data_IF_240004313163
#
_entry.id   IF_240004313163
#
_cell.length_a   1.000
_cell.length_b   1.000
_cell.length_c   1.000
_cell.angle_alpha   90.00
_cell.angle_beta   90.00
_cell.angle_gamma   90.00
#
_symmetry.space_group_name_H-M   'P 1'
#
loop_
_entity.id
_entity.type
_entity.pdbx_description
1 polymer ?
#
# COMPACT_ATOMS: atom_id res chain seq x y z
N UNK A 1 8.43 19.01 -9.35
CA UNK A 1 8.14 17.45 -9.51
C UNK A 1 8.50 16.59 -8.50
N UNK A 2 7.65 15.81 -8.07
CA UNK A 2 7.86 15.14 -7.22
C UNK A 2 8.51 13.56 -7.70
N UNK A 3 9.52 12.78 -7.91
CA UNK A 3 9.59 11.39 -8.43
C UNK A 3 9.02 10.51 -7.31
N UNK A 4 7.71 9.63 -8.08
CA UNK A 4 6.97 8.69 -7.53
C UNK A 4 8.18 7.42 -7.43
N UNK A 5 8.88 7.11 -6.91
CA UNK A 5 9.28 6.11 -7.24
C UNK A 5 8.45 5.14 -6.41
N UNK A 6 7.95 4.49 -7.50
CA UNK A 6 6.95 3.24 -7.50
C UNK A 6 7.45 1.81 -6.73
N UNK A 7 7.16 1.46 -5.69
CA UNK A 7 7.17 0.38 -5.43
C UNK A 7 8.60 -0.52 -4.88
N UNK A 8 8.32 -1.24 -3.86
CA UNK A 8 9.53 -1.78 -3.66
C UNK A 8 9.40 -3.38 -4.50
N UNK A 9 9.26 -3.41 -5.15
CA UNK A 9 10.14 -4.69 -6.15
C UNK A 9 11.00 -4.47 -6.52
N UNK A 10 11.97 -6.07 -7.23
CA UNK A 10 13.37 -5.93 -7.93
C UNK A 10 13.08 -5.45 -8.55
N UNK A 11 13.66 -4.25 -9.47
CA UNK A 11 13.67 -3.69 -10.97
C UNK A 11 13.87 -4.86 -12.13
N UNK A 12 12.85 -5.27 -12.93
CA UNK A 12 13.10 -6.13 -14.20
C UNK A 12 13.96 -4.91 -14.70
N UNK A 13 14.55 -5.80 -15.69
CA UNK A 13 15.42 -5.61 -16.73
C UNK A 13 14.90 -4.76 -17.80
N UNK A 14 13.54 -5.37 -18.40
CA UNK A 14 12.73 -4.51 -18.83
C UNK A 14 11.95 -3.60 -18.79
N UNK A 15 11.93 -3.20 -17.38
CA UNK A 15 11.54 -1.99 -17.21
C UNK A 15 12.26 -1.00 -17.24
N UNK A 16 13.93 -1.20 -16.39
CA UNK A 16 14.88 -0.28 -16.30
C UNK A 16 14.93 0.09 -17.86
N UNK A 17 15.22 -0.23 -19.22
CA UNK A 17 14.98 -0.62 -20.43
C UNK A 17 13.80 0.69 -21.06
N UNK A 18 12.45 0.40 -20.81
CA UNK A 18 11.89 0.85 -21.21
C UNK A 18 11.82 2.52 -20.87
N UNK A 19 12.33 2.24 -19.39
CA UNK A 19 12.39 4.19 -18.57
C UNK A 19 13.51 4.67 -19.20
N UNK A 20 14.71 4.32 -19.54
CA UNK A 20 15.58 4.58 -20.49
C UNK A 20 15.29 4.92 -21.80
N UNK A 21 14.40 3.89 -22.50
CA UNK A 21 13.59 5.08 -23.72
C UNK A 21 12.80 6.35 -23.40
N UNK A 22 12.42 6.29 -22.17
CA UNK A 22 11.56 7.65 -21.86
C UNK A 22 12.25 8.35 -21.82
N UNK A 23 13.47 8.11 -20.79
CA UNK A 23 14.37 9.58 -20.71
C UNK A 23 15.35 10.05 -22.08
N UNK A 24 15.31 9.04 -22.93
CA UNK A 24 16.23 9.12 -24.20
C UNK A 24 15.30 9.78 -24.68
N UNK A 25 14.40 10.01 -25.21
CA UNK A 25 13.51 10.16 -25.84
C UNK A 25 12.81 11.67 -25.33
N UNK A 26 12.87 11.92 -23.90
CA UNK A 26 12.97 13.10 -23.50
C UNK A 26 14.30 14.11 -23.58
N UNK A 27 15.21 13.84 -23.55
CA UNK A 27 16.46 14.40 -24.16
C UNK A 27 16.49 14.73 -25.46
N UNK A 28 15.96 14.22 -26.26
CA UNK A 28 16.20 14.26 -27.63
C UNK A 28 15.10 15.04 -28.35
N UNK A 29 13.87 15.56 -27.24
CA UNK A 29 13.25 16.87 -27.16
C UNK A 29 11.77 16.26 -27.81
N UNK A 30 11.61 14.64 -28.09
CA UNK A 30 10.36 14.39 -28.01
C UNK A 30 9.33 14.68 -27.22
N UNK A 31 9.50 14.29 -25.67
CA UNK A 31 8.61 14.62 -24.59
C UNK A 31 7.40 13.58 -24.37
N UNK A 32 8.17 12.30 -25.22
CA UNK A 32 7.74 10.89 -25.33
C UNK A 32 8.72 9.65 -25.47
N UNK A 33 9.01 8.79 -24.54
CA UNK A 33 9.46 7.31 -24.85
C UNK A 33 9.79 7.30 -26.75
N UNK A 34 11.00 7.50 -27.00
CA UNK A 34 11.43 6.72 -28.03
C UNK A 34 10.83 5.46 -28.71
N UNK A 35 10.31 5.36 -29.53
CA UNK A 35 9.67 3.81 -30.42
C UNK A 35 10.85 2.80 -30.41
N UNK A 36 10.73 1.54 -30.19
CA UNK A 36 12.09 0.68 -30.90
C UNK A 36 12.35 0.97 -32.09
N UNK A 37 11.85 1.23 -32.97
CA UNK A 37 12.73 1.67 -34.34
C UNK A 37 12.96 2.75 -34.56
N UNK A 38 12.67 3.98 -33.71
CA UNK A 38 13.67 5.00 -33.46
C UNK A 38 14.75 4.69 -32.48
N UNK A 39 15.20 4.03 -31.09
CA UNK A 39 15.56 3.50 -30.81
C UNK A 39 17.33 2.82 -31.90
N UNK A 40 16.91 1.63 -32.66
CA UNK A 40 17.62 0.92 -33.08
C UNK A 40 18.10 1.75 -34.16
N UNK A 41 17.39 2.78 -35.18
CA UNK A 41 17.66 3.89 -35.79
C UNK A 41 19.33 4.63 -34.92
N UNK A 42 19.15 5.41 -34.28
CA UNK A 42 19.53 5.80 -33.24
C UNK A 42 21.10 5.34 -32.95
N UNK A 43 20.71 3.64 -32.32
CA UNK A 43 21.96 2.72 -31.93
C UNK A 43 22.93 2.59 -32.86
N UNK A 44 22.07 2.55 -34.11
CA UNK A 44 22.88 2.32 -35.66
C UNK A 44 23.79 3.10 -35.72
N UNK A 45 23.17 4.36 -35.89
CA UNK A 45 24.20 5.27 -35.79
C UNK A 45 24.53 6.72 -35.36
N UNK A 46 24.93 5.88 -34.03
CA UNK A 46 26.07 6.17 -33.11
C UNK A 46 26.98 5.49 -33.02
N UNK A 47 26.87 3.76 -33.13
CA UNK A 47 27.22 2.81 -32.88
C UNK A 47 28.19 2.17 -34.03
N UNK A 48 28.68 3.00 -34.94
CA UNK A 48 28.84 3.15 -36.16
C UNK A 48 28.72 1.58 -36.84
N UNK A 49 27.00 1.10 -36.85
CA UNK A 49 26.57 -0.40 -37.76
C UNK A 49 26.52 -1.25 -36.92
N UNK A 50 26.89 -1.25 -36.00
CA UNK A 50 26.51 -2.33 -34.67
C UNK A 50 25.07 -2.59 -34.11
N UNK A 51 24.36 -3.42 -34.93
CA UNK A 51 22.90 -2.62 -35.03
C UNK A 51 22.50 -3.79 -33.54
N UNK A 52 21.24 -3.92 -33.13
CA UNK A 52 20.32 -4.60 -32.33
C UNK A 52 19.51 -5.04 -33.19
N UNK A 53 19.12 -6.28 -33.47
CA UNK A 53 17.57 -6.87 -34.08
C UNK A 53 16.74 -6.49 -33.07
N UNK A 54 15.26 -5.89 -34.25
CA UNK A 54 13.81 -6.05 -33.28
C UNK A 54 13.15 -6.35 -32.55
N UNK A 55 13.27 -7.94 -32.98
CA UNK A 55 12.83 -9.28 -32.43
C UNK A 55 13.80 -8.77 -30.80
N UNK A 56 14.72 -8.68 -30.80
CA UNK A 56 15.54 -8.93 -29.59
C UNK A 56 15.01 -8.07 -28.49
N UNK A 57 15.44 -7.04 -29.40
CA UNK A 57 14.35 -5.84 -28.45
C UNK A 57 13.18 -5.93 -27.54
N UNK A 58 12.44 -6.23 -28.21
CA UNK A 58 10.37 -6.92 -28.23
C UNK A 58 10.63 -7.61 -27.35
N UNK A 59 11.90 -9.05 -27.49
CA UNK A 59 11.53 -9.90 -26.73
C UNK A 59 12.10 -9.76 -24.73
N UNK A 60 13.50 -8.65 -25.09
CA UNK A 60 13.61 -8.20 -24.02
C UNK A 60 12.94 -7.13 -23.35
N UNK A 61 12.17 -6.15 -23.79
CA UNK A 61 10.98 -5.39 -23.36
C UNK A 61 9.93 -6.08 -22.74
N UNK A 62 9.29 -7.42 -23.26
CA UNK A 62 8.31 -8.25 -23.15
C UNK A 62 8.35 -9.11 -21.62
N UNK A 63 10.22 -9.04 -21.32
CA UNK A 63 10.45 -10.09 -20.25
C UNK A 63 10.87 -11.45 -20.73
N UNK A 64 10.51 -11.37 -22.35
CA UNK A 64 10.81 -13.16 -22.26
C UNK A 64 12.30 -13.78 -22.31
N UNK A 65 13.35 -12.39 -22.47
CA UNK A 65 14.54 -12.47 -21.90
C UNK A 65 14.93 -11.79 -20.87
N UNK A 66 15.35 -12.33 -20.19
CA UNK A 66 15.72 -11.73 -18.05
C UNK A 66 17.05 -10.99 -18.14
N UNK A 67 18.34 -11.94 -19.21
CA UNK A 67 19.37 -11.04 -19.70
C UNK A 67 19.83 -11.26 -21.10
N UNK A 68 20.67 -10.11 -20.60
CA UNK A 68 21.71 -9.71 -21.78
C UNK A 68 23.27 -10.21 -22.27
N UNK A 69 23.11 -10.42 -23.76
CA UNK A 69 24.69 -10.71 -23.69
C UNK A 69 25.65 -9.59 -23.79
N UNK A 70 26.95 -10.01 -22.93
CA UNK A 70 27.68 -8.84 -22.73
C UNK A 70 27.93 -7.86 -23.55
N UNK A 71 28.23 -7.79 -24.90
CA UNK A 71 27.84 -7.74 -26.45
C UNK A 71 26.73 -6.48 -26.34
N UNK A 72 25.66 -7.39 -25.92
CA UNK A 72 24.00 -6.16 -26.29
C UNK A 72 24.58 -5.19 -24.98
N UNK A 73 25.06 -5.67 -23.71
CA UNK A 73 24.86 -4.80 -22.46
C UNK A 73 25.75 -3.94 -22.74
N UNK A 74 26.87 -3.69 -23.07
CA UNK A 74 27.80 -3.37 -23.73
C UNK A 74 27.59 -2.26 -24.58
N UNK A 75 26.69 -2.38 -25.76
CA UNK A 75 25.87 -1.47 -26.85
C UNK A 75 25.37 -0.78 -25.80
N UNK A 76 24.34 -1.64 -25.34
CA UNK A 76 23.32 -0.57 -24.93
C UNK A 76 23.53 0.62 -23.96
N UNK A 77 24.58 0.02 -23.03
CA UNK A 77 25.51 0.99 -21.97
C UNK A 77 26.00 2.17 -22.63
N UNK A 78 26.94 1.86 -23.69
CA UNK A 78 27.33 3.06 -24.42
C UNK A 78 26.71 3.79 -25.06
N UNK A 79 24.83 3.42 -25.53
CA UNK A 79 24.24 4.47 -26.31
C UNK A 79 23.37 5.22 -25.04
N UNK A 80 22.85 4.77 -24.05
CA UNK A 80 22.24 5.39 -22.97
C UNK A 80 23.06 6.08 -21.75
N UNK A 81 24.63 6.20 -22.03
CA UNK A 81 25.50 6.60 -21.26
C UNK A 81 25.69 6.11 -19.92
N UNK A 82 25.17 4.44 -19.51
CA UNK A 82 24.98 3.89 -18.13
C UNK A 82 26.20 3.25 -18.09
N UNK A 83 25.85 3.18 -16.59
CA UNK A 83 26.99 1.87 -16.52
C UNK A 83 26.48 0.51 -16.83
N UNK A 84 27.19 -0.51 -17.38
CA UNK A 84 26.54 -1.87 -18.00
C UNK A 84 26.17 -2.83 -16.73
N UNK A 85 26.48 -2.58 -15.41
CA UNK A 85 25.75 -2.79 -14.20
C UNK A 85 24.62 -2.60 -13.81
N UNK A 86 24.04 -1.66 -14.56
CA UNK A 86 22.61 -0.96 -14.46
C UNK A 86 21.14 -1.80 -15.15
N UNK A 87 22.23 -2.41 -16.42
CA UNK A 87 21.33 -3.43 -17.30
C UNK A 87 21.71 -4.79 -17.00
N UNK A 88 21.13 -5.21 -15.47
CA UNK A 88 21.01 -5.81 -14.96
C UNK A 88 20.05 -6.38 -14.13
N UNK A 89 19.35 -7.69 -14.09
CA UNK A 89 18.03 -7.66 -13.14
C UNK A 89 18.70 -7.67 -11.69
N UNK A 90 17.70 -6.76 -10.94
CA UNK A 90 17.72 -7.33 -9.27
C UNK A 90 17.51 -8.02 -8.86
N UNK A 91 18.61 -9.21 -7.73
CA UNK A 91 18.05 -10.02 -7.51
C UNK A 91 16.62 -9.94 -6.65
N UNK A 92 16.11 -11.57 -6.09
CA UNK A 92 14.95 -11.09 -5.78
C UNK A 92 14.91 -10.06 -4.19
N UNK A 93 15.58 -10.53 -3.56
CA UNK A 93 16.17 -9.82 -2.68
C UNK A 93 17.01 -8.63 -2.04
N UNK A 94 17.02 -8.00 -3.99
CA UNK A 94 17.73 -6.52 -3.59
C UNK A 94 17.09 -5.56 -3.09
N UNK A 95 17.37 -4.78 -1.83
CA UNK A 95 16.92 -3.79 -1.66
C UNK A 95 17.75 -2.65 -1.75
N UNK A 96 17.23 -1.44 -2.48
CA UNK A 96 18.21 -0.07 -2.89
C UNK A 96 18.19 0.71 -1.60
N UNK A 97 17.64 0.51 -0.20
CA UNK A 97 17.42 0.97 0.82
C UNK A 97 18.87 0.36 1.59
N UNK A 98 19.56 0.73 2.96
CA UNK A 98 20.13 0.75 3.70
C UNK A 98 18.81 0.29 4.73
N UNK A 99 18.34 -0.88 5.41
CA UNK A 99 17.40 -1.17 6.12
C UNK A 99 17.88 -1.01 7.12
N UNK A 100 17.94 0.43 8.43
CA UNK A 100 18.20 0.63 9.81
C UNK A 100 17.15 -0.39 10.97
N UNK A 101 17.04 -0.84 11.60
CA UNK A 101 15.45 -0.88 12.57
C UNK A 101 14.68 -0.68 12.48
N UNK A 102 15.25 0.90 12.93
CA UNK A 102 14.17 2.32 12.61
C UNK A 102 13.17 2.86 11.90
N UNK A 103 13.68 1.98 10.71
CA UNK A 103 12.54 2.35 9.36
C UNK A 103 11.72 1.22 9.38
N UNK A 104 11.80 0.21 10.37
CA UNK A 104 11.41 -0.88 10.85
C UNK A 104 9.94 -0.63 11.33
N UNK A 105 10.50 0.31 12.33
CA UNK A 105 9.67 0.44 13.47
C UNK A 105 8.62 1.84 13.30
N UNK A 106 9.46 2.60 12.19
CA UNK A 106 8.37 4.21 12.03
C UNK A 106 7.69 3.50 10.67
N UNK A 107 7.37 2.51 9.62
CA UNK A 107 6.39 1.76 9.26
C UNK A 107 5.01 1.09 10.22
N UNK A 108 5.76 0.56 11.03
CA UNK A 108 5.20 -0.20 11.91
C UNK A 108 4.22 0.97 13.14
N UNK A 109 4.71 1.73 13.16
CA UNK A 109 3.80 3.14 13.68
C UNK A 109 2.84 3.42 13.28
N UNK A 110 3.57 3.88 11.94
CA UNK A 110 2.30 4.34 10.88
C UNK A 110 1.07 3.35 10.34
N UNK A 111 1.32 1.93 10.46
CA UNK A 111 0.01 1.14 10.17
C UNK A 111 -0.31 1.16 11.27
N UNK A 112 0.21 0.96 12.54
CA UNK A 112 -0.97 1.26 13.72
C UNK A 112 -1.40 2.34 13.99
N UNK A 113 -1.14 3.83 13.85
CA UNK A 113 -1.82 4.61 13.91
C UNK A 113 -2.89 4.77 12.82
N UNK A 114 -2.65 4.40 11.47
CA UNK A 114 -3.39 4.09 10.23
C UNK A 114 -4.83 2.87 11.28
N UNK A 115 -3.98 2.52 11.55
CA UNK A 115 -5.34 0.92 11.79
C UNK A 115 -6.22 1.28 13.22
N UNK A 116 -5.56 2.54 14.25
CA UNK A 116 -6.59 2.86 15.01
C UNK A 116 -7.96 3.91 14.59
N UNK A 117 -7.81 4.89 13.02
CA UNK A 117 -8.44 5.23 12.56
C UNK A 117 -9.41 4.65 12.23
N UNK A 118 -9.51 3.15 11.48
CA UNK A 118 -10.42 2.71 11.21
C UNK A 118 -11.02 2.09 12.02
N UNK A 119 -10.64 1.75 13.23
CA UNK A 119 -11.54 1.59 14.46
C UNK A 119 -12.50 2.62 14.85
N UNK A 120 -11.87 3.75 14.83
CA UNK A 120 -12.19 4.94 15.06
C UNK A 120 -13.11 5.04 16.52
N UNK A 121 -14.65 5.68 16.07
CA UNK A 121 -15.65 5.65 17.42
C UNK A 121 -16.23 4.27 17.37
N UNK A 122 -15.93 3.60 16.83
CA UNK A 122 -17.09 1.66 16.90
C UNK A 122 -16.13 1.06 18.23
N UNK A 123 -15.16 1.27 18.48
CA UNK A 123 -14.33 0.91 19.62
C UNK A 123 -12.81 1.94 19.62
N UNK A 124 -13.27 2.35 20.80
CA UNK A 124 -12.58 3.14 21.09
C UNK A 124 -11.33 3.14 22.45
N UNK A 125 -11.25 1.75 23.14
CA UNK A 125 -10.97 0.69 23.81
C UNK A 125 -9.46 0.50 23.16
N UNK A 126 -9.99 -0.62 21.72
CA UNK A 126 -8.83 -0.74 20.59
C UNK A 126 -8.10 0.19 20.30
N UNK A 127 -8.51 1.23 19.61
CA UNK A 127 -8.03 2.83 19.07
C UNK A 127 -7.07 3.21 20.37
N UNK A 128 -7.18 3.32 21.75
CA UNK A 128 -6.39 4.12 22.79
C UNK A 128 -5.32 2.74 22.43
N UNK A 129 -5.91 1.68 22.60
CA UNK A 129 -4.38 0.25 22.86
C UNK A 129 -3.42 0.52 21.55
N UNK A 130 -4.02 0.30 20.34
CA UNK A 130 -3.11 1.10 18.87
C UNK A 130 -2.13 2.09 19.42
N UNK A 131 -2.67 3.10 19.68
CA UNK A 131 -2.13 4.81 19.52
C UNK A 131 -1.07 4.48 20.86
N UNK A 132 -1.37 3.97 21.82
CA UNK A 132 -0.59 3.57 22.96
C UNK A 132 1.16 3.08 22.89
N UNK A 133 0.37 1.62 21.92
CA UNK A 133 1.79 0.92 21.08
C UNK A 133 2.90 1.67 20.06
N UNK A 134 2.07 2.52 19.20
CA UNK A 134 2.80 3.46 18.14
C UNK A 134 2.97 4.77 18.76
N UNK A 135 2.88 4.72 19.87
CA UNK A 135 3.91 6.09 20.82
C UNK A 135 4.85 5.48 21.26
N UNK A 136 5.11 4.03 21.66
CA UNK A 136 6.02 3.78 22.26
C UNK A 136 7.27 3.38 21.61
N UNK A 137 8.69 3.85 22.33
CA UNK A 137 9.88 3.82 21.84
C UNK A 137 10.30 2.56 21.07
N UNK A 138 9.86 1.69 21.40
CA UNK A 138 9.98 0.42 20.55
C UNK A 138 8.58 -0.44 20.72
N UNK A 139 8.32 -0.10 19.50
CA UNK A 139 6.61 -0.26 19.16
C UNK A 139 6.60 -2.28 18.89
N UNK A 140 7.67 -2.50 18.27
CA UNK A 140 7.94 -3.60 17.81
C UNK A 140 8.43 -4.73 18.94
N UNK A 141 8.88 -4.27 20.03
CA UNK A 141 8.98 -5.47 21.26
C UNK A 141 7.70 -5.19 22.05
N UNK A 142 6.79 -4.05 21.56
CA UNK A 142 5.70 -4.66 22.71
C UNK A 142 4.56 -5.60 21.85
N UNK A 143 4.46 -5.85 20.60
CA UNK A 143 3.86 -6.89 20.09
C UNK A 143 4.06 -7.58 20.34
N UNK A 144 5.76 -8.31 20.10
CA UNK A 144 6.45 -9.59 20.64
C UNK A 144 6.14 -9.77 21.94
N UNK A 145 6.14 -8.66 22.76
CA UNK A 145 6.07 -8.94 24.22
C UNK A 145 4.46 -9.53 24.44
N UNK A 146 3.77 -9.11 23.72
CA UNK A 146 2.42 -9.63 23.68
C UNK A 146 2.18 -10.84 23.32
N UNK A 147 2.68 -11.36 22.54
CA UNK A 147 2.99 -12.98 21.40
C UNK A 147 3.59 -13.48 22.60
N UNK A 148 4.70 -12.76 23.52
CA UNK A 148 4.71 -14.28 23.69
C UNK A 148 4.18 -14.09 25.47
N UNK A 149 3.06 -13.75 25.97
CA UNK A 149 2.07 -13.27 26.54
C UNK A 149 1.17 -14.06 26.19
N UNK A 150 0.41 -13.87 25.13
CA UNK A 150 -0.65 -14.82 24.53
C UNK A 150 -0.11 -16.75 24.57
N UNK A 151 1.39 -16.84 24.54
CA UNK A 151 1.90 -18.32 24.08
C UNK A 151 1.84 -19.12 25.62
N UNK A 152 1.72 -17.91 26.27
CA UNK A 152 2.15 -18.66 27.79
C UNK A 152 0.96 -18.90 28.75
N UNK A 153 0.34 -20.36 28.45
CA UNK A 153 -1.39 -20.40 29.31
C UNK A 153 -1.57 -19.82 30.60
N UNK A 154 -2.81 -19.48 30.66
CA UNK A 154 -3.26 -18.57 31.67
C UNK A 154 -2.66 -17.08 32.17
N UNK A 155 -1.47 -16.96 31.30
CA UNK A 155 -0.71 -15.35 31.90
C UNK A 155 -1.48 -14.27 31.22
N UNK A 156 -2.74 -14.48 30.02
CA UNK A 156 -3.51 -13.34 30.13
C UNK A 156 -4.66 -13.18 30.89
N UNK A 157 -5.15 -14.34 31.34
CA UNK A 157 -6.18 -14.10 32.38
C UNK A 157 -5.66 -13.47 33.16
N UNK A 158 -4.34 -14.26 34.19
CA UNK A 158 -3.87 -13.23 35.27
C UNK A 158 -3.56 -11.96 35.12
N UNK A 159 -2.99 -12.06 33.88
CA UNK A 159 -2.54 -10.31 33.51
C UNK A 159 -4.01 -9.05 33.72
N UNK A 160 -4.97 -9.77 33.00
CA UNK A 160 -6.15 -9.64 32.91
C UNK A 160 -6.93 -9.08 34.64
N UNK A 161 -6.98 -9.54 35.07
CA UNK A 161 -7.51 -9.88 36.26
C UNK A 161 -6.81 -8.70 37.40
N UNK A 162 -5.21 -8.86 37.51
CA UNK A 162 -4.24 -7.92 38.17
C UNK A 162 -4.75 -6.76 37.38
N UNK A 163 -5.22 -6.47 36.65
CA UNK A 163 -4.56 -4.78 34.83
C UNK A 163 -5.60 -4.45 35.54
N UNK A 164 -7.12 -5.07 36.06
CA UNK A 164 -8.77 -4.97 35.78
C UNK A 164 -9.88 -4.61 34.32
N UNK A 165 -8.88 -5.53 33.67
CA UNK A 165 -9.53 -5.74 32.08
C UNK A 165 -10.47 -6.62 32.26
N UNK A 166 -10.87 -7.48 32.90
CA UNK A 166 -11.97 -8.76 32.96
C UNK A 166 -13.04 -8.42 32.90
N UNK A 167 -13.49 -6.78 32.96
CA UNK A 167 -14.48 -5.73 33.49
C UNK A 167 -15.42 -4.85 32.64
N UNK A 168 -15.42 -4.86 31.16
CA UNK A 168 -16.25 -4.00 30.25
C UNK A 168 -16.69 -4.39 28.79
N UNK A 169 -17.88 -5.33 29.43
CA UNK A 169 -19.36 -5.81 28.99
C UNK A 169 -19.85 -6.59 30.06
N UNK A 170 -20.42 -6.20 31.06
CA UNK A 170 -21.75 -6.76 31.76
C UNK A 170 -22.67 -5.57 31.50
N UNK A 171 -23.54 -5.73 30.58
CA UNK A 171 -24.74 -5.33 30.82
C UNK A 171 -25.23 -4.18 32.30
N UNK A 172 -25.31 -3.23 31.72
CA UNK A 172 -26.03 -1.79 32.74
C UNK A 172 -27.57 -2.15 32.15
N UNK A 173 -28.32 -2.81 33.18
CA UNK A 173 -29.64 -2.79 32.95
C UNK A 173 -30.29 -1.26 33.25
N UNK A 174 -31.34 -0.98 33.16
CA UNK A 174 -32.31 0.10 33.51
C UNK A 174 -31.94 1.21 32.94
N UNK A 175 -32.71 1.92 31.92
CA UNK A 175 -34.20 2.84 32.28
C UNK A 175 -35.13 2.48 31.40
N UNK A 176 -36.17 2.48 32.05
CA UNK A 176 -37.98 2.08 31.67
C UNK A 176 -38.66 3.98 31.27
N UNK A 177 -38.62 4.23 29.89
CA UNK A 177 -39.34 4.74 29.37
C UNK A 177 -39.86 4.59 28.26
N UNK A 178 -40.76 4.21 27.62
CA UNK A 178 -42.09 4.52 26.59
C UNK A 178 -42.46 3.61 25.62
N UNK A 179 -43.65 3.11 25.53
CA UNK A 179 -44.24 2.92 24.76
C UNK A 179 -46.07 2.36 25.37
N UNK A 180 -46.63 3.61 26.11
CA UNK A 180 -48.14 3.22 25.64
C UNK A 180 -48.46 3.93 24.36
N UNK A 181 -49.22 3.61 23.83
CA UNK A 181 -50.13 4.03 22.90
C UNK A 181 -49.62 4.10 21.21
N UNK A 182 -49.82 2.38 20.27
CA UNK A 182 -50.27 2.37 18.84
C UNK A 182 -51.33 1.56 18.82
N UNK A 183 -52.64 1.28 19.19
CA UNK A 183 -53.11 1.14 17.87
C UNK A 183 -54.44 1.92 17.97
N UNK A 184 -54.42 2.31 17.21
CA UNK A 184 -55.60 3.62 16.40
C UNK A 184 -55.59 2.99 14.76
N UNK A 185 -56.63 2.21 14.49
CA UNK A 185 -57.12 2.04 12.99
C UNK A 185 -58.35 1.22 13.56
N UNK A 186 -59.26 2.48 12.78
CA UNK A 186 -60.90 2.44 12.15
C UNK A 186 -61.12 3.79 12.85
N UNK A 187 -61.76 4.46 12.07
CA UNK A 187 -62.60 4.57 11.20
C UNK A 187 -62.62 5.82 10.85
N UNK A 188 -62.50 6.71 9.19
CA UNK A 188 -63.03 7.48 9.16
C UNK A 188 -64.43 7.88 8.73
N UNK A 189 -64.76 9.12 9.08
CA UNK A 189 -66.00 10.17 8.45
C UNK A 189 -67.82 9.83 8.51
N UNK A 190 -67.94 10.93 9.06
CA UNK A 190 -68.55 11.55 8.55
C UNK A 190 -69.40 12.62 9.56
N UNK A 191 -68.79 13.73 8.99
CA UNK A 191 -69.62 15.02 9.49
C UNK A 191 -71.39 15.08 8.62
N UNK A 192 -71.92 15.43 9.23
CA UNK A 192 -73.62 15.48 8.39
C UNK A 192 -74.04 16.82 9.66
N UNK A 193 -73.95 18.37 9.18
CA UNK A 193 -74.46 19.37 9.45
C UNK A 193 -75.93 19.26 9.07
N UNK A 194 -76.95 19.62 9.97
CA UNK A 194 -78.09 20.03 9.73
C UNK A 194 -78.65 20.71 10.77
N UNK A 195 -78.67 21.58 10.78
CA UNK A 195 -80.05 22.31 10.68
C UNK A 195 -81.33 22.01 11.51
N UNK A 196 -81.65 22.64 12.74
CA UNK A 196 -82.66 23.52 12.59
C UNK A 196 -83.61 23.60 13.69
N UNK A 197 -84.09 24.90 14.59
CA UNK A 197 -85.34 25.18 15.16
C UNK A 197 -85.02 24.87 16.80
N UNK A 198 -85.74 25.52 17.29
CA UNK A 198 -86.35 26.50 18.09
C UNK A 198 -85.57 27.26 19.04
#
# INVERSE_FOLDING_TARGET
>A
MRFVIRGLDAVKLADKVRYLREVEGSLRGLGRAMTQQELLKAIAAETKGKGLSQSYLSQLESGSRPHLTNTTRLLLAKFFKVHPGYLVEDPEDFQAELRTAEIIEDKLDLWLVGGAERFGRKDPELCRALLAVSQHADSRRCLLLLEAVLKTPALVERLGAALGLDGTSVVAESDSKKAGKKDRKKGGKKDSRKEDKK
#
